data_IF_887840789449
#
_entry.id   IF_887840789449
#
_cell.length_a   1.000
_cell.length_b   1.000
_cell.length_c   1.000
_cell.angle_alpha   90.00
_cell.angle_beta   90.00
_cell.angle_gamma   90.00
#
_symmetry.space_group_name_H-M   'P 1'
#
loop_
_entity.id
_entity.type
_entity.pdbx_description
1 polymer ?
#
# COMPACT_ATOMS: atom_id res chain seq x y z
N UNK A 1 14.49 -3.43 -72.79
CA UNK A 1 13.89 -3.44 -71.44
C UNK A 1 14.22 -4.79 -70.40
N UNK A 2 15.86 -4.74 -70.39
CA UNK A 2 16.31 -6.34 -70.11
C UNK A 2 16.45 -6.62 -68.65
N UNK A 3 15.46 -7.28 -68.03
CA UNK A 3 15.31 -8.13 -66.13
C UNK A 3 16.21 -9.06 -66.42
N UNK A 4 17.75 -8.72 -65.46
CA UNK A 4 18.21 -9.82 -65.25
C UNK A 4 17.79 -10.30 -64.07
N UNK A 5 17.43 -11.69 -64.22
CA UNK A 5 16.61 -12.60 -62.94
C UNK A 5 18.09 -12.40 -61.75
N UNK A 6 17.44 -12.62 -60.45
CA UNK A 6 18.65 -12.06 -59.28
C UNK A 6 18.56 -13.66 -59.07
N UNK A 7 19.92 -14.31 -58.95
CA UNK A 7 20.07 -15.16 -58.68
C UNK A 7 20.32 -15.97 -57.22
N UNK A 8 19.17 -16.21 -56.27
CA UNK A 8 19.50 -16.69 -54.80
C UNK A 8 20.33 -17.88 -54.52
N UNK A 9 21.34 -17.44 -53.36
CA UNK A 9 22.05 -18.48 -53.16
C UNK A 9 21.88 -19.47 -52.61
N UNK A 10 22.42 -20.70 -52.72
CA UNK A 10 22.10 -22.13 -52.03
C UNK A 10 21.69 -21.88 -50.37
N UNK A 11 22.74 -20.87 -49.57
CA UNK A 11 22.38 -20.96 -48.57
C UNK A 11 21.38 -20.16 -48.06
N UNK A 12 20.76 -19.44 -48.80
CA UNK A 12 19.81 -18.32 -48.56
C UNK A 12 18.46 -18.71 -48.46
N UNK A 13 18.76 -20.22 -49.31
CA UNK A 13 17.09 -21.01 -49.58
C UNK A 13 17.35 -21.65 -48.39
N UNK A 14 17.98 -22.31 -48.07
CA UNK A 14 18.54 -23.43 -46.96
C UNK A 14 17.92 -22.25 -45.38
N UNK A 15 18.57 -21.19 -45.55
CA UNK A 15 18.20 -20.05 -44.29
C UNK A 15 16.50 -20.00 -44.56
N UNK A 16 15.77 -19.54 -45.90
CA UNK A 16 14.42 -19.80 -45.61
C UNK A 16 13.78 -20.90 -45.21
N UNK A 17 14.20 -21.81 -45.64
CA UNK A 17 13.69 -23.03 -45.36
C UNK A 17 14.11 -23.81 -43.73
N UNK A 18 14.51 -23.64 -43.04
CA UNK A 18 15.01 -23.30 -41.71
C UNK A 18 14.77 -21.70 -41.00
N UNK A 19 13.85 -21.10 -41.30
CA UNK A 19 13.32 -19.90 -40.56
C UNK A 19 14.17 -18.97 -40.22
N UNK A 20 15.46 -18.88 -40.79
CA UNK A 20 16.71 -18.45 -39.93
C UNK A 20 16.72 -16.93 -41.10
N UNK A 21 15.30 -15.87 -41.19
CA UNK A 21 15.76 -14.80 -41.56
C UNK A 21 15.98 -13.61 -40.52
N UNK A 22 16.86 -12.54 -41.55
CA UNK A 22 17.31 -11.53 -40.82
C UNK A 22 16.04 -10.67 -40.42
N UNK A 23 15.18 -10.77 -40.77
CA UNK A 23 13.89 -10.44 -40.46
C UNK A 23 13.20 -10.73 -39.29
N UNK A 24 13.28 -11.88 -39.04
CA UNK A 24 13.07 -12.74 -37.79
C UNK A 24 13.66 -12.73 -36.57
N UNK A 25 15.07 -12.78 -36.64
CA UNK A 25 15.87 -12.33 -36.05
C UNK A 25 15.94 -10.60 -35.61
N UNK A 26 15.48 -9.88 -36.17
CA UNK A 26 15.20 -8.46 -35.97
C UNK A 26 13.77 -8.36 -35.06
N UNK A 27 13.16 -8.86 -35.57
CA UNK A 27 11.66 -9.30 -34.85
C UNK A 27 11.94 -9.45 -33.13
N UNK A 28 12.26 -10.67 -33.23
CA UNK A 28 12.63 -11.52 -32.19
C UNK A 28 13.37 -10.20 -30.85
N UNK A 29 14.63 -9.71 -31.36
CA UNK A 29 14.69 -8.71 -30.60
C UNK A 29 14.46 -7.24 -30.30
N UNK A 30 13.45 -6.35 -31.21
CA UNK A 30 12.58 -6.03 -30.97
C UNK A 30 11.70 -6.31 -29.99
N UNK A 31 10.85 -7.21 -30.21
CA UNK A 31 9.98 -7.38 -28.79
C UNK A 31 10.48 -7.77 -27.90
N UNK A 32 11.46 -8.55 -27.57
CA UNK A 32 12.62 -9.00 -26.42
C UNK A 32 13.00 -7.86 -25.49
N UNK A 33 13.46 -6.67 -26.94
CA UNK A 33 13.82 -5.10 -25.76
C UNK A 33 12.92 -4.47 -25.59
N UNK A 34 11.19 -4.36 -26.36
CA UNK A 34 10.13 -3.89 -25.62
C UNK A 34 9.82 -4.21 -24.32
N UNK A 35 9.95 -5.78 -23.96
CA UNK A 35 9.67 -6.53 -23.15
C UNK A 35 9.76 -5.98 -21.97
N UNK A 36 11.58 -6.15 -22.08
CA UNK A 36 12.55 -5.87 -20.81
C UNK A 36 12.51 -4.44 -20.43
N UNK A 37 11.91 -3.36 -21.90
CA UNK A 37 11.77 -2.05 -21.34
C UNK A 37 10.37 -1.48 -20.12
N UNK A 38 9.60 -2.36 -20.83
CA UNK A 38 8.17 -2.70 -20.28
C UNK A 38 8.26 -2.79 -18.75
N UNK A 39 8.97 -3.95 -18.34
CA UNK A 39 9.55 -4.73 -17.58
C UNK A 39 10.27 -3.99 -16.18
N UNK A 40 11.00 -3.29 -16.98
CA UNK A 40 11.99 -2.15 -15.76
C UNK A 40 11.05 -0.75 -15.56
N UNK A 41 10.00 -0.26 -16.34
CA UNK A 41 9.33 0.72 -16.24
C UNK A 41 7.67 0.51 -15.06
N UNK A 42 7.49 -1.18 -15.40
CA UNK A 42 6.24 -1.36 -14.15
C UNK A 42 7.35 -1.44 -12.89
N UNK A 43 8.26 -2.08 -13.54
CA UNK A 43 8.87 -2.61 -11.57
C UNK A 43 9.49 -1.02 -10.81
N UNK A 44 10.01 -0.30 -11.82
CA UNK A 44 10.29 1.09 -10.90
C UNK A 44 9.09 1.82 -10.87
N UNK A 45 8.43 2.03 -11.17
CA UNK A 45 6.88 2.91 -11.10
C UNK A 45 6.62 1.95 -9.47
N UNK A 46 5.86 0.24 -9.28
CA UNK A 46 6.05 -0.44 -8.23
C UNK A 46 7.35 -0.01 -7.35
N UNK A 47 8.13 -0.10 -7.41
CA UNK A 47 9.34 0.35 -6.29
C UNK A 47 9.43 1.99 -5.69
N UNK A 48 8.75 2.94 -6.43
CA UNK A 48 8.90 4.14 -6.49
C UNK A 48 7.10 4.09 -5.31
N UNK A 49 6.23 3.33 -5.72
CA UNK A 49 4.89 3.42 -5.18
C UNK A 49 5.14 2.84 -3.69
N UNK A 50 6.04 1.60 -3.47
CA UNK A 50 6.13 0.88 -2.36
C UNK A 50 6.80 1.68 -1.58
N UNK A 51 7.82 2.59 -2.14
CA UNK A 51 8.46 3.28 -0.98
C UNK A 51 8.20 4.34 -0.66
N UNK A 52 6.75 5.33 -1.13
CA UNK A 52 6.21 6.07 -0.58
C UNK A 52 4.89 5.86 0.37
N UNK A 53 4.63 4.61 0.39
CA UNK A 53 3.53 3.81 0.89
C UNK A 53 3.63 3.93 2.84
N UNK A 54 5.24 3.80 2.84
CA UNK A 54 5.61 3.24 4.18
C UNK A 54 6.05 4.91 4.48
N UNK A 55 5.65 5.73 4.38
CA UNK A 55 5.68 7.11 5.49
C UNK A 55 4.56 7.10 6.21
N UNK A 56 4.89 6.40 7.87
CA UNK A 56 4.54 6.49 9.06
C UNK A 56 5.52 6.26 9.84
N UNK A 57 7.09 6.68 10.08
CA UNK A 57 7.91 6.20 11.13
C UNK A 57 7.96 6.97 12.46
N UNK A 58 7.34 7.98 12.19
CA UNK A 58 7.19 9.04 13.42
C UNK A 58 6.12 9.20 14.20
N UNK A 59 4.77 8.62 13.87
CA UNK A 59 3.95 8.09 14.56
C UNK A 59 3.06 6.70 14.60
N UNK A 60 3.32 6.13 15.52
CA UNK A 60 2.54 4.47 15.53
C UNK A 60 1.49 4.62 16.51
N UNK A 61 0.32 3.83 16.23
CA UNK A 61 -0.67 3.55 17.20
C UNK A 61 -1.11 1.81 17.03
N UNK A 62 -1.05 1.51 18.09
CA UNK A 62 -1.58 0.02 18.05
C UNK A 62 -2.66 0.19 19.05
N UNK A 63 -3.67 -1.05 18.95
CA UNK A 63 -4.95 -1.41 19.61
C UNK A 63 -4.49 -2.50 20.82
N UNK A 64 -4.69 -2.24 21.65
CA UNK A 64 -4.47 -2.65 23.19
C UNK A 64 -5.75 -3.45 23.47
N UNK A 65 -7.27 -2.86 23.34
CA UNK A 65 -8.08 -3.95 24.00
C UNK A 65 -9.42 -2.89 23.95
N UNK A 66 -10.53 -3.43 24.07
CA UNK A 66 -11.99 -2.69 24.56
C UNK A 66 -12.57 -3.54 25.46
N UNK A 67 -13.60 -3.04 26.00
CA UNK A 67 -14.22 -3.49 26.91
C UNK A 67 -15.74 -2.64 27.01
N UNK A 68 -16.58 -3.60 26.75
CA UNK A 68 -17.90 -3.22 26.44
C UNK A 68 -18.78 -2.36 27.33
N UNK A 69 -19.07 -1.25 28.37
CA UNK A 69 -19.13 -1.01 29.83
C UNK A 69 -20.65 -1.13 29.68
N UNK A 70 -21.49 -0.50 28.77
CA UNK A 70 -23.22 -0.30 28.07
C UNK A 70 -23.57 -0.53 26.91
N UNK A 71 -24.80 -0.67 26.80
CA UNK A 71 -25.29 -0.64 25.28
C UNK A 71 -24.77 1.03 24.76
N UNK A 72 -24.44 1.75 25.69
CA UNK A 72 -24.28 3.44 24.92
C UNK A 72 -22.72 3.54 25.02
N UNK A 73 -21.91 3.07 25.35
CA UNK A 73 -20.84 2.81 26.30
C UNK A 73 -19.62 1.65 25.69
N UNK A 74 -18.54 2.15 25.21
CA UNK A 74 -17.59 1.36 25.13
C UNK A 74 -16.30 1.65 25.74
N UNK A 75 -15.32 1.06 26.45
CA UNK A 75 -14.01 2.16 26.74
C UNK A 75 -13.21 1.06 26.32
N UNK A 76 -12.02 1.94 25.36
CA UNK A 76 -10.92 1.46 23.96
C UNK A 76 -9.64 2.07 24.95
N UNK A 77 -8.92 0.54 24.85
CA UNK A 77 -7.03 0.57 24.99
C UNK A 77 -6.45 0.59 24.44
N UNK A 78 -5.83 1.72 23.96
CA UNK A 78 -4.67 1.88 23.01
C UNK A 78 -3.26 2.74 23.16
N UNK A 79 -2.70 2.46 22.61
CA UNK A 79 -0.82 2.74 22.78
C UNK A 79 -0.68 3.74 21.60
N UNK A 80 -0.07 4.87 21.70
CA UNK A 80 0.56 5.58 20.96
C UNK A 80 2.27 5.68 21.01
N UNK A 81 2.65 5.55 20.40
CA UNK A 81 4.07 5.41 19.75
C UNK A 81 4.45 6.90 19.19
N UNK A 82 4.96 7.73 20.04
CA UNK A 82 5.35 9.45 19.19
C UNK A 82 6.67 10.11 19.30
N UNK A 83 7.60 10.27 18.83
CA UNK A 83 8.56 11.33 19.21
C UNK A 83 8.33 12.14 20.90
N UNK A 84 9.67 12.09 21.80
CA UNK A 84 9.28 12.73 22.43
C UNK A 84 8.83 14.25 23.13
N UNK A 85 8.12 14.86 23.75
CA UNK A 85 7.57 16.30 23.44
C UNK A 85 6.63 17.03 22.66
N UNK A 86 5.86 15.32 21.86
CA UNK A 86 5.04 16.23 20.42
C UNK A 86 3.40 15.93 21.08
N UNK A 87 2.92 16.41 20.63
CA UNK A 87 1.30 16.31 20.84
C UNK A 87 1.03 15.40 19.75
N UNK A 88 0.06 14.87 20.01
CA UNK A 88 -0.88 14.12 19.31
C UNK A 88 -2.50 13.73 19.16
N UNK A 89 -3.19 13.69 18.28
CA UNK A 89 -4.72 13.80 17.82
C UNK A 89 -4.75 12.51 17.48
N UNK A 90 -5.41 11.37 18.16
CA UNK A 90 -6.37 10.50 17.56
C UNK A 90 -7.66 10.35 17.45
N UNK A 91 -8.11 9.62 16.53
CA UNK A 91 -8.91 9.54 16.23
C UNK A 91 -9.54 8.06 16.69
N UNK A 92 -10.42 7.77 17.38
CA UNK A 92 -10.76 6.72 18.22
C UNK A 92 -12.49 6.48 18.11
N UNK A 93 -12.92 5.12 17.88
CA UNK A 93 -14.36 4.55 16.94
C UNK A 93 -14.65 3.86 17.54
N UNK A 94 -15.67 3.13 17.41
CA UNK A 94 -16.48 1.82 17.95
C UNK A 94 -17.43 1.60 16.67
N UNK A 95 -17.67 0.31 16.57
CA UNK A 95 -18.30 -0.30 15.61
C UNK A 95 -19.13 -1.58 16.36
N UNK A 96 -20.47 -1.73 15.31
CA UNK A 96 -21.22 -3.23 16.09
C UNK A 96 -20.80 -4.31 15.22
N UNK A 97 -21.68 -5.31 15.24
CA UNK A 97 -21.49 -6.23 14.80
C UNK A 97 -21.58 -6.32 13.24
N UNK A 98 -22.12 -5.33 12.56
CA UNK A 98 -21.63 -5.33 11.20
C UNK A 98 -20.58 -4.01 10.56
N UNK A 99 -20.08 -3.91 11.44
CA UNK A 99 -19.17 -2.86 11.03
C UNK A 99 -19.25 -1.58 10.83
N UNK A 100 -20.31 -1.14 11.38
CA UNK A 100 -21.41 -0.08 10.95
C UNK A 100 -20.44 0.90 12.00
N UNK A 101 -19.66 2.11 12.04
CA UNK A 101 -19.21 3.37 13.18
C UNK A 101 -20.57 3.52 14.25
N UNK A 102 -20.55 3.28 15.18
CA UNK A 102 -21.65 3.72 16.43
C UNK A 102 -21.27 4.81 17.26
N UNK A 103 -19.29 4.97 17.47
CA UNK A 103 -18.92 5.86 18.41
C UNK A 103 -18.09 6.25 17.41
N UNK A 104 -17.54 7.44 17.53
CA UNK A 104 -16.70 8.58 17.57
C UNK A 104 -16.29 9.66 18.15
N UNK A 105 -14.41 10.16 18.96
CA UNK A 105 -14.58 11.26 19.18
C UNK A 105 -12.97 11.04 19.10
N UNK A 106 -12.27 12.92 18.59
CA UNK A 106 -10.95 13.25 18.58
C UNK A 106 -10.96 12.97 20.01
N UNK A 107 -9.47 12.67 20.53
CA UNK A 107 -8.73 13.08 21.73
C UNK A 107 -7.55 13.80 21.09
N UNK A 108 -7.44 14.33 22.19
CA UNK A 108 -6.02 15.23 22.64
C UNK A 108 -5.07 14.78 23.09
N UNK A 109 -4.01 14.14 22.84
CA UNK A 109 -3.00 13.51 23.16
C UNK A 109 -1.75 14.35 23.90
N UNK A 110 -1.31 14.97 25.09
CA UNK A 110 -0.45 15.88 25.60
C UNK A 110 0.56 15.17 25.14
N UNK A 111 2.06 15.95 24.94
CA UNK A 111 2.78 15.71 24.93
C UNK A 111 3.68 15.36 26.09
N UNK A 112 4.47 13.65 25.88
CA UNK A 112 4.86 12.61 26.78
C UNK A 112 6.36 12.53 26.66
N UNK A 113 7.16 12.67 27.81
CA UNK A 113 8.50 12.12 28.09
C UNK A 113 8.69 10.57 27.96
N UNK A 114 7.63 9.85 27.78
CA UNK A 114 7.78 8.36 27.06
C UNK A 114 7.67 8.33 25.72
N UNK A 115 8.11 7.50 25.07
CA UNK A 115 8.20 7.58 24.01
C UNK A 115 7.01 6.39 23.20
N UNK A 116 6.38 5.82 24.25
CA UNK A 116 5.11 4.96 24.14
C UNK A 116 4.52 4.83 25.03
N UNK A 117 3.53 5.48 25.57
CA UNK A 117 1.96 5.53 26.17
C UNK A 117 1.00 4.79 25.65
N UNK A 118 -0.17 4.25 26.75
CA UNK A 118 -1.14 3.25 26.77
C UNK A 118 -1.85 4.70 27.40
N UNK A 119 -3.35 4.68 26.65
CA UNK A 119 -4.43 5.44 27.26
C UNK A 119 -5.62 4.44 27.05
N UNK A 120 -6.81 5.02 27.83
CA UNK A 120 -7.80 4.57 27.94
C UNK A 120 -8.82 5.43 27.92
N UNK A 121 -10.05 5.33 26.60
CA UNK A 121 -10.68 6.42 26.50
C UNK A 121 -12.01 5.77 26.48
N UNK A 122 -12.84 6.33 26.86
CA UNK A 122 -14.92 6.16 27.10
C UNK A 122 -14.91 6.72 26.34
N UNK A 123 -15.59 5.93 25.13
CA UNK A 123 -16.38 6.48 23.87
C UNK A 123 -17.93 6.22 23.93
N UNK A 124 -19.05 7.02 24.10
CA UNK A 124 -20.22 7.12 23.79
C UNK A 124 -20.61 6.81 22.33
N UNK A 125 -22.02 5.71 22.50
CA UNK A 125 -22.06 4.89 21.05
C UNK A 125 -23.77 5.35 21.18
N UNK A 126 -24.19 5.36 19.79
CA UNK A 126 -25.79 5.39 19.58
C UNK A 126 -26.46 4.11 19.63
N UNK A 127 -25.59 2.76 20.04
CA UNK A 127 -26.20 1.73 19.92
C UNK A 127 -25.18 0.62 20.56
N UNK A 128 -25.15 -0.06 20.84
CA UNK A 128 -24.26 -1.58 21.39
C UNK A 128 -23.03 -1.58 20.38
N UNK A 129 -21.76 -1.35 21.08
CA UNK A 129 -20.53 -1.85 20.51
C UNK A 129 -20.21 -3.13 20.76
N UNK A 130 -19.73 -3.53 19.64
CA UNK A 130 -18.41 -4.98 19.53
C UNK A 130 -17.18 -4.99 19.40
N UNK A 131 -17.29 -3.70 19.18
CA UNK A 131 -15.46 -3.71 19.12
C UNK A 131 -15.34 -2.17 19.40
N UNK A 132 -13.74 -1.60 19.62
CA UNK A 132 -13.81 -0.20 20.06
C UNK A 132 -12.25 -0.49 19.41
N UNK A 133 -11.46 0.80 18.93
CA UNK A 133 -10.30 0.85 18.12
C UNK A 133 -9.81 2.06 17.56
N UNK A 134 -8.30 2.12 17.59
CA UNK A 134 -7.86 3.45 17.23
C UNK A 134 -8.06 3.50 15.21
N UNK A 135 -9.01 5.01 15.22
CA UNK A 135 -8.89 5.06 13.34
C UNK A 135 -7.70 5.11 12.97
N UNK A 136 -6.97 6.55 13.31
CA UNK A 136 -5.85 6.81 12.90
C UNK A 136 -5.38 8.02 14.21
N UNK A 137 -3.88 8.17 14.09
CA UNK A 137 -3.19 9.28 14.60
C UNK A 137 -3.01 10.32 13.95
N UNK A 138 -2.77 11.68 13.76
CA UNK A 138 -2.01 12.52 13.63
C UNK A 138 -1.36 13.87 14.31
N UNK A 139 -0.10 14.13 13.62
CA UNK A 139 0.38 15.49 14.66
C UNK A 139 -0.09 16.28 14.05
N UNK A 140 -0.82 17.39 15.36
CA UNK A 140 -1.83 18.56 15.13
C UNK A 140 -1.01 19.75 14.47
#
# INVERSE_FOLDING_TARGET
>A
MTSTPRVTSPSSRLDARYGRSPRGRRRRLVVGLSVAVAFVVVFAAWVVFAAFDGTSSQLESADVGYQVTSDRAVEVQYTVTADTGEAVDCAVEAQNSGFAVVGWKIVHLPASEQRSVTYTTSLATSERAVTGLIYRCWLP
#
